data_IF_244803429877
#
_entry.id   IF_244803429877
#
_cell.length_a   1.000
_cell.length_b   1.000
_cell.length_c   1.000
_cell.angle_alpha   90.00
_cell.angle_beta   90.00
_cell.angle_gamma   90.00
#
_symmetry.space_group_name_H-M   'P 1'
#
loop_
_entity.id
_entity.type
_entity.pdbx_description
1 polymer ?
#
# COMPACT_ATOMS: atom_id res chain seq x y z
N UNK A 1 44.34 -28.12 -1.62
CA UNK A 1 43.02 -28.13 -2.58
C UNK A 1 43.01 -26.94 -2.62
N UNK A 2 42.80 -26.13 -3.81
CA UNK A 2 42.48 -25.18 -4.55
C UNK A 2 41.09 -25.79 -4.84
N UNK A 3 40.13 -25.26 -4.42
CA UNK A 3 38.58 -25.20 -4.70
C UNK A 3 38.35 -24.80 -5.58
N UNK A 4 38.54 -24.86 -7.21
CA UNK A 4 38.09 -23.94 -7.84
C UNK A 4 37.05 -23.25 -7.64
N UNK A 5 36.70 -22.16 -7.46
CA UNK A 5 35.11 -21.44 -7.13
C UNK A 5 34.37 -21.19 -8.65
N UNK A 6 33.30 -22.49 -8.78
CA UNK A 6 32.34 -22.07 -10.07
C UNK A 6 31.79 -20.95 -10.03
N UNK A 7 32.13 -19.88 -9.75
CA UNK A 7 30.89 -19.05 -9.90
C UNK A 7 29.41 -19.64 -10.79
N UNK A 8 29.54 -20.22 -11.99
CA UNK A 8 28.55 -20.52 -12.60
C UNK A 8 27.66 -21.02 -12.03
N UNK A 9 28.61 -22.35 -11.52
CA UNK A 9 27.66 -23.10 -10.56
C UNK A 9 27.20 -22.80 -9.16
N UNK A 10 27.80 -21.59 -8.41
CA UNK A 10 26.72 -20.84 -7.72
C UNK A 10 26.08 -20.32 -8.06
N UNK A 11 25.59 -19.56 -9.02
CA UNK A 11 24.77 -19.02 -9.45
C UNK A 11 23.41 -19.73 -9.76
N UNK A 12 23.83 -20.78 -10.78
CA UNK A 12 22.78 -21.75 -10.81
C UNK A 12 21.91 -22.07 -9.84
N UNK A 13 23.14 -22.43 -8.70
CA UNK A 13 22.26 -22.91 -7.44
C UNK A 13 21.46 -21.65 -6.68
N UNK A 14 22.11 -20.73 -6.61
CA UNK A 14 21.49 -19.38 -6.04
C UNK A 14 19.75 -19.33 -6.75
N UNK A 15 19.69 -19.44 -8.20
CA UNK A 15 18.57 -19.45 -9.12
C UNK A 15 17.94 -20.43 -8.68
N UNK A 16 18.26 -21.60 -8.41
CA UNK A 16 17.55 -22.63 -8.08
C UNK A 16 16.83 -22.48 -6.96
N UNK A 17 17.52 -21.88 -5.92
CA UNK A 17 17.18 -21.72 -4.82
C UNK A 17 16.11 -20.87 -4.63
N UNK A 18 15.99 -20.00 -5.37
CA UNK A 18 15.07 -18.81 -5.65
C UNK A 18 13.50 -19.23 -5.97
N UNK A 19 13.83 -20.37 -7.13
CA UNK A 19 12.47 -20.72 -7.37
C UNK A 19 11.93 -21.80 -6.80
N UNK A 20 11.96 -21.93 -5.12
CA UNK A 20 11.78 -23.14 -4.28
C UNK A 20 10.84 -22.00 -3.39
N UNK A 21 10.85 -20.57 -3.95
CA UNK A 21 10.27 -19.36 -2.61
C UNK A 21 8.83 -19.76 -3.16
N UNK A 22 7.89 -19.62 -1.82
CA UNK A 22 6.33 -19.84 -2.15
C UNK A 22 6.00 -18.37 -2.11
N UNK A 23 5.67 -18.26 -3.62
CA UNK A 23 4.94 -16.60 -4.14
C UNK A 23 4.23 -15.75 -2.97
N UNK A 24 2.78 -16.76 -2.57
CA UNK A 24 1.42 -16.17 -1.81
C UNK A 24 1.98 -16.20 -0.55
N UNK A 25 3.18 -16.33 -0.02
CA UNK A 25 3.82 -15.80 1.40
C UNK A 25 4.24 -14.35 1.32
N UNK A 26 4.24 -13.70 0.01
CA UNK A 26 4.90 -12.55 0.02
C UNK A 26 4.19 -11.47 -0.93
N UNK A 27 4.49 -10.29 -1.04
CA UNK A 27 4.03 -9.19 -1.66
C UNK A 27 4.42 -9.42 -3.39
N UNK A 28 3.15 -8.93 -3.80
CA UNK A 28 3.68 -9.28 -5.61
C UNK A 28 4.86 -9.00 -5.76
N UNK A 29 5.35 -7.02 -5.50
CA UNK A 29 6.06 -6.73 -5.85
C UNK A 29 7.35 -6.95 -5.35
N UNK A 30 7.81 -7.41 -3.78
CA UNK A 30 8.93 -8.42 -3.85
C UNK A 30 9.50 -9.29 -4.12
N UNK A 31 8.48 -10.10 -4.51
CA UNK A 31 8.53 -11.29 -5.54
C UNK A 31 9.08 -11.28 -6.80
N UNK A 32 8.43 -10.59 -7.34
CA UNK A 32 8.66 -9.77 -8.91
C UNK A 32 10.05 -9.27 -8.89
N UNK A 33 10.75 -9.04 -7.75
CA UNK A 33 12.29 -8.39 -7.75
C UNK A 33 13.31 -9.46 -7.57
N UNK A 34 12.26 -10.39 -6.96
CA UNK A 34 13.59 -11.80 -7.06
C UNK A 34 13.54 -12.60 -8.45
N UNK A 35 12.27 -12.25 -9.26
CA UNK A 35 12.29 -12.86 -10.54
C UNK A 35 12.67 -12.36 -11.58
N UNK A 36 12.78 -10.93 -11.17
CA UNK A 36 13.99 -10.11 -12.21
C UNK A 36 15.07 -9.97 -12.36
N UNK A 37 15.52 -10.38 -10.99
CA UNK A 37 17.14 -11.05 -10.04
C UNK A 37 17.29 -12.02 -10.89
N UNK A 38 16.96 -13.39 -10.95
CA UNK A 38 17.02 -14.71 -11.89
C UNK A 38 16.84 -14.45 -12.69
N UNK A 39 16.14 -13.31 -13.71
CA UNK A 39 16.30 -13.39 -15.33
C UNK A 39 17.23 -12.77 -15.74
N UNK A 40 17.85 -11.89 -14.94
CA UNK A 40 19.21 -11.52 -14.90
C UNK A 40 20.29 -12.26 -14.81
N UNK A 41 20.51 -13.17 -14.26
CA UNK A 41 21.30 -14.29 -13.83
C UNK A 41 21.02 -15.16 -15.06
N UNK A 42 20.11 -15.49 -15.72
CA UNK A 42 20.26 -16.54 -16.41
C UNK A 42 20.38 -15.65 -18.15
N UNK A 43 20.65 -14.41 -18.12
CA UNK A 43 20.83 -13.79 -19.04
C UNK A 43 22.42 -13.40 -19.35
N UNK A 44 22.78 -13.70 -18.14
CA UNK A 44 25.07 -14.20 -17.98
C UNK A 44 25.30 -15.44 -18.06
N UNK A 45 24.03 -16.17 -17.65
CA UNK A 45 24.66 -18.02 -18.11
C UNK A 45 24.62 -17.81 -19.67
N UNK A 46 23.74 -17.18 -20.33
CA UNK A 46 23.22 -17.54 -21.86
C UNK A 46 25.04 -16.91 -22.52
N UNK A 47 25.60 -15.62 -21.86
CA UNK A 47 26.16 -14.82 -22.20
C UNK A 47 28.10 -15.51 -22.26
N UNK A 48 28.74 -16.27 -23.54
CA UNK A 48 29.76 -16.76 -23.20
C UNK A 48 30.50 -15.98 -22.85
N UNK A 49 30.54 -14.36 -23.02
CA UNK A 49 31.56 -13.47 -22.31
C UNK A 49 31.17 -12.88 -21.20
N UNK A 50 30.44 -13.59 -20.09
CA UNK A 50 30.05 -12.75 -18.72
C UNK A 50 31.23 -13.12 -17.77
N UNK A 51 31.34 -12.46 -17.25
CA UNK A 51 33.35 -12.30 -16.07
C UNK A 51 32.72 -12.97 -15.27
N UNK A 52 33.19 -13.32 -14.17
CA UNK A 52 33.25 -13.70 -13.03
C UNK A 52 33.01 -13.36 -12.32
N UNK A 53 33.34 -11.82 -12.34
CA UNK A 53 32.77 -10.09 -11.21
C UNK A 53 30.95 -10.14 -11.80
N UNK A 54 30.89 -10.34 -12.75
CA UNK A 54 29.46 -9.88 -13.55
C UNK A 54 28.34 -11.52 -12.51
N UNK A 55 28.89 -12.35 -12.76
CA UNK A 55 27.84 -13.19 -12.17
C UNK A 55 28.40 -13.12 -10.69
N UNK A 56 29.34 -12.93 -9.80
CA UNK A 56 29.16 -12.81 -8.52
C UNK A 56 28.17 -11.53 -7.89
N UNK A 57 28.49 -10.08 -8.76
CA UNK A 57 27.29 -9.40 -8.80
C UNK A 57 25.93 -9.88 -9.07
N UNK A 58 25.38 -10.41 -9.84
CA UNK A 58 24.11 -11.26 -10.02
C UNK A 58 23.57 -11.88 -9.03
N UNK A 59 24.74 -12.99 -8.29
CA UNK A 59 24.28 -13.68 -7.20
C UNK A 59 23.81 -13.22 -6.08
N UNK A 60 24.63 -12.20 -5.84
CA UNK A 60 24.09 -10.66 -4.58
C UNK A 60 23.02 -10.39 -4.80
N UNK A 61 22.83 -9.53 -6.27
CA UNK A 61 21.09 -9.30 -6.32
C UNK A 61 20.28 -10.00 -6.29
N UNK A 62 20.33 -11.27 -6.72
CA UNK A 62 19.33 -12.20 -5.75
C UNK A 62 19.11 -12.85 -4.26
N UNK A 63 20.26 -12.77 -3.85
CA UNK A 63 20.46 -12.93 -2.59
C UNK A 63 19.84 -11.79 -1.98
N UNK A 64 20.36 -10.55 -2.30
CA UNK A 64 19.49 -9.14 -1.80
C UNK A 64 18.23 -8.62 -1.98
N UNK A 65 17.78 -9.64 -3.25
CA UNK A 65 15.90 -9.54 -3.38
C UNK A 65 15.20 -10.72 -2.48
N UNK A 66 16.23 -11.70 -2.21
CA UNK A 66 15.62 -12.66 -1.40
C UNK A 66 15.48 -12.07 0.20
N UNK A 67 16.07 -11.49 0.68
CA UNK A 67 16.35 -10.70 2.20
C UNK A 67 15.19 -9.59 2.01
N UNK A 68 14.99 -8.93 0.91
CA UNK A 68 13.82 -8.02 0.96
C UNK A 68 12.50 -8.19 0.62
N UNK A 69 11.98 -10.03 0.87
CA UNK A 69 10.89 -10.58 0.45
C UNK A 69 10.09 -9.68 1.78
N UNK A 70 9.22 -8.87 1.07
CA UNK A 70 7.55 -8.43 2.17
C UNK A 70 6.70 -9.30 2.72
N UNK A 71 6.36 -9.38 4.04
CA UNK A 71 5.17 -10.20 4.22
C UNK A 71 4.00 -9.48 3.88
N UNK A 72 2.38 -9.77 3.27
CA UNK A 72 1.44 -9.02 3.18
C UNK A 72 1.14 -8.67 5.07
N UNK A 73 0.59 -7.51 4.59
CA UNK A 73 -0.10 -6.89 5.70
C UNK A 73 -1.62 -7.78 6.00
N UNK A 74 -2.00 -7.78 7.21
CA UNK A 74 -3.29 -8.05 7.04
C UNK A 74 -4.74 -6.84 6.55
N UNK A 75 -5.29 -7.28 6.48
CA UNK A 75 -6.04 -6.14 5.35
C UNK A 75 -6.87 -5.77 6.35
N UNK A 76 -7.56 -6.62 7.48
CA UNK A 76 -8.30 -5.75 8.72
C UNK A 76 -7.49 -5.44 9.25
N UNK A 77 -6.42 -5.18 9.64
CA UNK A 77 -5.81 -4.22 11.09
C UNK A 77 -6.13 -3.27 10.60
N UNK A 78 -5.85 -2.17 11.65
CA UNK A 78 -6.27 -1.08 11.90
C UNK A 78 -4.92 -0.17 11.16
N UNK A 79 -5.27 0.19 9.81
CA UNK A 79 -4.14 1.71 9.01
C UNK A 79 -4.09 2.72 9.48
N UNK A 80 -3.04 3.10 10.37
CA UNK A 80 -2.66 4.18 11.54
C UNK A 80 -2.59 5.09 10.16
N UNK A 81 -2.89 6.23 9.66
CA UNK A 81 -2.68 7.30 8.79
C UNK A 81 -1.50 7.66 8.83
N UNK A 82 -0.61 7.91 9.98
CA UNK A 82 0.63 8.52 9.90
C UNK A 82 1.99 7.52 9.79
N UNK A 83 1.18 6.34 9.55
CA UNK A 83 1.96 5.05 9.22
C UNK A 83 1.48 4.61 7.70
N UNK A 84 1.04 5.32 7.19
CA UNK A 84 1.37 4.88 5.45
C UNK A 84 2.06 4.45 4.53
N UNK A 85 2.42 3.71 4.12
CA UNK A 85 3.97 3.36 3.30
C UNK A 85 4.38 4.47 2.54
N UNK A 86 3.08 5.40 1.82
CA UNK A 86 3.66 6.38 0.83
C UNK A 86 2.44 7.37 0.57
N UNK A 87 2.84 8.63 0.13
CA UNK A 87 1.71 9.92 0.08
C UNK A 87 1.83 10.35 -0.71
N UNK A 88 1.54 11.19 -1.72
CA UNK A 88 1.53 12.37 -2.59
C UNK A 88 2.07 13.53 -2.24
N UNK A 89 2.83 13.61 -0.67
CA UNK A 89 3.52 14.42 -0.60
C UNK A 89 3.13 15.97 -0.53
N UNK A 90 3.44 17.03 -0.85
CA UNK A 90 2.63 18.70 -0.93
C UNK A 90 2.60 18.80 1.09
N UNK A 91 1.41 18.79 0.81
CA UNK A 91 0.92 19.88 2.38
C UNK A 91 0.80 18.68 3.40
N UNK A 92 0.85 17.58 3.12
CA UNK A 92 0.81 15.98 3.70
C UNK A 92 1.68 16.10 4.93
N UNK A 93 1.06 15.89 6.05
CA UNK A 93 2.13 15.99 6.98
C UNK A 93 1.63 15.35 8.25
N UNK A 94 2.13 14.74 9.61
CA UNK A 94 1.93 14.01 10.79
C UNK A 94 1.41 15.10 12.03
N UNK A 95 0.50 14.99 12.07
CA UNK A 95 0.35 16.46 13.60
C UNK A 95 -0.21 15.47 14.81
N UNK A 96 0.91 15.05 15.55
CA UNK A 96 0.49 13.55 16.84
C UNK A 96 0.98 12.23 16.47
N UNK A 97 -0.73 11.45 16.49
CA UNK A 97 -1.04 10.70 15.27
C UNK A 97 -1.80 10.67 14.85
N UNK A 98 -1.92 11.84 13.84
CA UNK A 98 -3.08 12.27 12.50
C UNK A 98 -2.25 13.21 11.22
N UNK A 99 -2.92 12.03 10.48
CA UNK A 99 -2.77 12.82 9.03
C UNK A 99 -2.90 14.34 8.70
N UNK A 100 -2.43 14.98 8.86
CA UNK A 100 -3.06 16.60 8.04
C UNK A 100 -2.78 16.70 6.86
N UNK A 101 -3.43 18.32 6.08
CA UNK A 101 -2.47 18.68 5.66
C UNK A 101 -3.22 18.09 4.10
N UNK A 102 -4.45 17.60 4.26
CA UNK A 102 -4.88 16.61 3.06
C UNK A 102 -5.81 17.75 1.93
N UNK A 103 -5.13 17.39 0.91
CA UNK A 103 -5.82 18.79 -0.17
C UNK A 103 -6.66 17.71 -1.46
N UNK A 104 -7.33 18.36 -2.09
CA UNK A 104 -7.94 17.75 -3.33
C UNK A 104 -6.59 17.24 -4.14
N UNK A 105 -6.58 15.75 -4.85
CA UNK A 105 -5.59 14.81 -5.02
C UNK A 105 -4.51 14.16 -4.58
N UNK A 106 -4.62 14.73 -2.93
CA UNK A 106 -3.59 14.13 -2.28
C UNK A 106 -4.11 12.93 -1.61
N UNK A 107 -3.10 12.11 -1.25
CA UNK A 107 -3.47 10.25 -1.45
C UNK A 107 -2.12 9.78 -0.45
N UNK A 108 -2.89 8.76 0.73
CA UNK A 108 -2.08 8.03 1.10
C UNK A 108 -1.76 6.65 0.99
N UNK A 109 -1.05 5.56 0.71
CA UNK A 109 -0.95 4.43 0.16
C UNK A 109 -0.59 3.25 1.83
N UNK A 110 -1.22 2.25 1.45
CA UNK A 110 -0.53 1.02 1.80
C UNK A 110 -0.53 -0.08 1.08
N UNK A 111 0.71 -0.51 1.17
CA UNK A 111 1.14 -2.13 0.52
C UNK A 111 1.19 -3.01 0.73
N UNK A 112 0.25 -4.33 -0.06
CA UNK A 112 0.18 -5.35 0.07
C UNK A 112 -0.93 -5.81 1.24
N UNK A 113 -2.08 -5.21 0.97
CA UNK A 113 -3.21 -5.57 2.12
C UNK A 113 -3.38 -7.11 1.77
N UNK A 114 -3.78 -7.72 2.71
CA UNK A 114 -4.24 -9.27 2.23
C UNK A 114 -5.29 -9.41 3.22
N UNK A 115 -5.88 -9.67 1.98
CA UNK A 115 -7.66 -10.05 2.72
C UNK A 115 -8.33 -11.61 2.59
N UNK A 116 -7.09 -12.20 2.39
CA UNK A 116 -7.26 -13.51 2.55
C UNK A 116 -8.66 -13.91 1.99
N UNK A 117 -8.91 -13.42 0.73
CA UNK A 117 -10.36 -14.30 0.28
C UNK A 117 -11.46 -13.89 0.84
N UNK A 118 -11.52 -12.75 1.76
CA UNK A 118 -12.38 -12.39 2.58
C UNK A 118 -12.94 -10.92 1.42
N UNK A 119 -14.47 -10.49 1.82
CA UNK A 119 -14.71 -9.29 0.84
C UNK A 119 -14.95 -8.78 2.22
N UNK A 120 -14.27 -7.39 2.50
CA UNK A 120 -14.81 -6.60 3.46
C UNK A 120 -15.82 -5.47 3.05
N UNK A 121 -16.93 -5.22 3.45
CA UNK A 121 -18.12 -4.44 3.14
C UNK A 121 -18.23 -3.39 3.67
N UNK A 122 -17.36 -2.79 5.04
CA UNK A 122 -17.28 -1.54 5.36
C UNK A 122 -16.26 -1.37 5.40
N UNK A 123 -15.69 0.22 5.32
CA UNK A 123 -14.74 0.70 5.81
C UNK A 123 -14.81 1.46 6.94
N UNK A 124 -14.30 1.50 7.82
CA UNK A 124 -14.12 2.42 9.07
C UNK A 124 -13.21 3.50 9.30
N UNK A 125 -13.30 4.48 9.39
CA UNK A 125 -12.49 5.72 9.35
C UNK A 125 -12.68 6.87 10.73
N UNK A 126 -11.78 6.99 11.09
CA UNK A 126 -11.83 8.07 12.20
C UNK A 126 -11.28 9.04 11.71
N UNK A 127 -11.84 9.93 11.43
CA UNK A 127 -11.48 11.57 10.82
C UNK A 127 -11.83 13.07 11.67
N UNK A 128 -11.44 14.43 11.37
CA UNK A 128 -12.70 15.04 11.75
C UNK A 128 -12.65 16.54 10.55
N UNK A 129 -13.46 16.41 9.90
CA UNK A 129 -13.93 17.56 9.09
C UNK A 129 -14.44 18.92 9.75
N UNK A 130 -13.41 19.70 10.21
CA UNK A 130 -13.82 20.98 10.17
C UNK A 130 -14.38 21.78 9.05
N UNK A 131 -15.49 22.00 8.96
CA UNK A 131 -16.55 22.89 8.17
C UNK A 131 -16.06 24.47 7.61
N UNK A 132 -15.16 25.36 8.87
CA UNK A 132 -15.16 25.89 8.44
C UNK A 132 -13.07 25.96 7.94
N UNK A 133 -12.71 24.86 7.79
CA UNK A 133 -11.65 24.61 7.37
C UNK A 133 -11.08 23.39 6.08
N UNK A 134 -12.79 22.14 5.88
CA UNK A 134 -12.47 21.84 5.16
C UNK A 134 -13.43 22.15 3.90
N UNK A 135 -13.42 21.36 2.80
CA UNK A 135 -14.27 21.48 1.48
C UNK A 135 -15.47 20.86 1.44
N UNK A 136 -16.70 21.53 1.46
CA UNK A 136 -17.97 21.34 1.50
C UNK A 136 -18.52 19.58 1.38
N UNK A 137 -17.93 19.47 -0.09
CA UNK A 137 -17.86 18.01 -1.35
C UNK A 137 -17.12 17.21 -0.45
N UNK A 138 -16.16 17.45 0.13
CA UNK A 138 -15.29 16.59 1.14
C UNK A 138 -15.57 15.07 1.28
N UNK A 139 -14.95 14.45 0.36
CA UNK A 139 -14.64 12.63 0.00
C UNK A 139 -13.36 11.52 -0.19
N UNK A 140 -13.35 10.44 0.19
CA UNK A 140 -12.61 9.80 0.15
C UNK A 140 -12.90 8.60 -1.03
N UNK A 141 -11.74 8.86 -1.93
CA UNK A 141 -12.14 7.93 -2.69
C UNK A 141 -10.84 6.37 -2.44
N UNK A 142 -11.58 5.57 -2.88
CA UNK A 142 -10.94 4.15 -2.24
C UNK A 142 -10.50 3.28 -3.39
N UNK A 143 -9.19 3.45 -3.85
CA UNK A 143 -8.68 2.68 -5.09
C UNK A 143 -7.70 1.60 -4.94
N UNK A 144 -7.82 0.88 -5.25
CA UNK A 144 -7.01 -0.78 -5.60
C UNK A 144 -5.54 -0.15 -6.99
N UNK A 145 -4.33 -0.82 -6.60
CA UNK A 145 -3.14 -0.84 -7.20
C UNK A 145 -2.83 0.19 -8.46
N UNK A 146 -3.29 1.61 -7.66
CA UNK A 146 -2.82 2.64 -8.17
C UNK A 146 -3.56 4.26 -8.13
N UNK A 147 -2.67 4.98 -7.96
CA UNK A 147 -3.95 6.46 -7.62
C UNK A 147 -5.02 6.76 -8.42
N UNK A 148 -5.28 6.03 -9.98
CA UNK A 148 -5.90 6.38 -10.46
C UNK A 148 -6.57 4.33 -11.40
N UNK A 149 -6.18 3.80 -9.67
CA UNK A 149 -6.89 2.68 -10.29
C UNK A 149 -8.40 2.46 -9.87
N UNK A 150 -8.52 0.72 -10.12
CA UNK A 150 -10.15 0.63 -9.31
C UNK A 150 -10.82 1.63 -8.29
N UNK A 151 -11.99 1.52 -8.91
CA UNK A 151 -12.67 2.62 -8.14
C UNK A 151 -13.09 1.15 -6.48
N UNK A 152 -13.27 1.19 -5.71
CA UNK A 152 -14.14 0.19 -4.79
C UNK A 152 -14.63 1.27 -3.96
N UNK A 153 -14.67 2.54 -3.63
CA UNK A 153 -15.74 3.24 -2.70
C UNK A 153 -15.26 4.60 -2.70
N UNK A 154 -16.51 5.75 -2.68
CA UNK A 154 -16.73 6.93 -2.90
C UNK A 154 -17.15 7.58 -1.82
N UNK A 155 -16.69 7.50 -0.61
CA UNK A 155 -17.02 7.89 0.31
C UNK A 155 -17.36 9.34 0.82
N UNK A 156 -18.38 10.11 1.25
CA UNK A 156 -18.45 11.30 1.78
C UNK A 156 -17.76 11.88 3.13
N UNK A 157 -17.24 12.87 3.04
CA UNK A 157 -16.99 12.70 4.64
C UNK A 157 -18.03 13.80 5.32
N UNK A 158 -18.95 13.57 5.68
CA UNK A 158 -19.32 14.90 6.65
C UNK A 158 -18.81 15.67 7.42
N UNK A 159 -19.31 17.13 7.82
CA UNK A 159 -18.74 18.07 8.97
C UNK A 159 -18.71 17.27 10.25
N UNK A 160 -17.55 16.98 10.88
CA UNK A 160 -17.40 16.50 12.34
C UNK A 160 -17.82 17.52 13.18
N UNK A 161 -17.34 19.10 12.97
CA UNK A 161 -17.76 19.74 13.41
C UNK A 161 -17.46 21.44 12.56
N UNK A 162 -17.50 22.45 13.68
CA UNK A 162 -17.35 23.68 12.88
C UNK A 162 -15.79 24.33 12.71
N UNK A 163 -14.95 23.68 14.06
CA UNK A 163 -13.56 23.94 14.10
C UNK A 163 -12.61 22.54 14.70
N UNK A 164 -11.74 22.54 14.07
CA UNK A 164 -10.80 21.04 14.70
C UNK A 164 -10.98 20.85 15.77
N UNK A 165 -10.64 19.56 16.43
CA UNK A 165 -10.96 18.60 17.69
C UNK A 165 -12.27 18.13 17.70
N UNK A 166 -13.21 17.35 16.56
CA UNK A 166 -14.22 16.83 16.61
C UNK A 166 -14.14 15.75 15.57
N UNK A 167 -13.24 14.56 16.38
CA UNK A 167 -12.92 13.84 15.48
C UNK A 167 -14.14 12.63 15.89
N UNK A 168 -14.76 12.05 14.95
CA UNK A 168 -16.06 10.92 14.80
C UNK A 168 -15.25 9.59 14.28
N UNK A 169 -16.08 8.68 14.73
CA UNK A 169 -15.82 7.30 13.76
C UNK A 169 -16.85 6.86 13.23
N UNK A 170 -16.84 6.57 11.98
CA UNK A 170 -17.85 6.37 11.21
C UNK A 170 -17.71 5.00 10.24
N UNK A 171 -18.44 4.26 10.18
CA UNK A 171 -18.40 3.10 8.90
C UNK A 171 -19.15 3.91 7.75
N UNK A 172 -18.27 3.24 6.45
CA UNK A 172 -19.25 3.39 5.25
C UNK A 172 -19.12 1.98 4.39
N UNK A 173 -19.59 1.80 3.26
CA UNK A 173 -20.41 0.78 2.42
C UNK A 173 -19.13 0.86 1.21
N UNK A 174 -18.49 -0.36 1.11
CA UNK A 174 -17.65 -0.35 -0.20
C UNK A 174 -18.54 -0.78 -1.40
N UNK A 175 -18.47 -0.20 -2.37
CA UNK A 175 -19.33 -0.19 -3.39
C UNK A 175 -18.78 -1.31 -4.11
N UNK A 176 -18.12 -2.19 -4.21
CA UNK A 176 -17.55 -3.19 -5.03
C UNK A 176 -16.46 -4.21 -4.33
N UNK A 177 -16.93 -4.71 -2.61
CA UNK A 177 -16.08 -5.25 -1.86
C UNK A 177 -15.29 -6.99 -2.79
N UNK A 178 -16.17 -7.51 -3.77
CA UNK A 178 -15.42 -8.99 -4.40
C UNK A 178 -14.17 -8.32 -5.22
N UNK A 179 -14.09 -6.91 -5.45
CA UNK A 179 -12.90 -6.64 -5.77
C UNK A 179 -11.31 -6.36 -4.91
N UNK A 180 -11.69 -6.47 -3.27
CA UNK A 180 -10.63 -6.87 -2.78
C UNK A 180 -10.05 -8.34 -2.60
N UNK A 181 -10.48 -8.95 -3.41
CA UNK A 181 -10.33 -10.48 -3.04
C UNK A 181 -8.43 -10.78 -3.45
N UNK A 182 -7.88 -11.23 -2.32
CA UNK A 182 -6.78 -11.73 -2.20
C UNK A 182 -5.77 -10.12 -1.70
N UNK A 183 -4.38 -9.74 -2.12
CA UNK A 183 -3.59 -8.98 -1.65
C UNK A 183 -3.95 -7.42 -3.15
N UNK A 184 -3.41 -6.28 -2.80
CA UNK A 184 -3.57 -5.33 -3.34
C UNK A 184 -3.10 -4.09 -2.06
N UNK A 185 -2.70 -3.10 -3.61
CA UNK A 185 -1.65 -1.61 -2.76
C UNK A 185 -3.24 -1.10 -3.09
N UNK A 186 -3.59 -0.58 -1.19
CA UNK A 186 -4.67 0.32 -1.32
C UNK A 186 -4.31 1.79 -1.20
N UNK A 187 -5.10 2.43 -2.04
CA UNK A 187 -4.56 4.10 -2.22
C UNK A 187 -6.22 4.24 -1.68
N UNK A 188 -5.58 5.91 -0.75
CA UNK A 188 -6.84 6.60 -0.36
C UNK A 188 -6.97 8.02 -0.28
N UNK A 189 -7.74 8.59 -1.92
CA UNK A 189 -7.23 9.45 -2.46
C UNK A 189 -8.30 10.60 -2.11
N UNK A 190 -8.00 11.50 -1.21
CA UNK A 190 -8.70 12.71 -0.82
C UNK A 190 -8.89 13.80 -1.81
N UNK A 191 -10.52 14.00 -2.06
CA UNK A 191 -11.15 14.90 -2.94
C UNK A 191 -12.18 15.79 -2.28
N UNK A 192 -12.04 17.06 -3.15
CA UNK A 192 -13.15 18.31 -2.61
C UNK A 192 -12.66 19.14 -3.45
N UNK A 193 -13.64 20.24 -3.49
CA UNK A 193 -13.75 21.62 -4.33
C UNK A 193 -12.67 22.58 -2.85
N UNK A 194 -11.10 22.33 -2.89
CA UNK A 194 -11.00 23.30 -2.60
C UNK A 194 -10.96 24.65 -2.26
N UNK A 195 -10.66 26.04 -1.36
CA UNK A 195 -10.27 27.26 -1.89
C UNK A 195 -9.43 27.64 -1.00
N UNK A 196 -8.97 28.92 -1.00
CA UNK A 196 -7.99 29.39 0.21
C UNK A 196 -8.95 29.34 1.43
N UNK A 197 -9.63 29.70 1.79
CA UNK A 197 -10.68 30.02 3.03
C UNK A 197 -10.58 28.60 3.49
N UNK A 198 -10.64 27.60 2.71
CA UNK A 198 -11.20 25.88 2.69
C UNK A 198 -10.07 24.58 2.42
N UNK A 199 -9.24 24.68 2.53
CA UNK A 199 -7.79 24.13 1.56
C UNK A 199 -7.46 22.85 1.84
N UNK A 200 -8.91 21.90 2.54
CA UNK A 200 -8.09 20.87 3.27
C UNK A 200 -9.62 19.55 3.23
N UNK A 201 -9.27 18.68 2.92
CA UNK A 201 -10.12 17.71 3.30
C UNK A 201 -10.94 17.21 4.43
N UNK A 202 -9.86 16.92 4.96
CA UNK A 202 -9.92 15.79 6.28
C UNK A 202 -8.74 15.90 7.59
N UNK A 203 -9.01 15.53 8.37
CA UNK A 203 -7.34 15.27 9.25
C UNK A 203 -8.03 13.30 9.25
N UNK A 204 -6.94 12.46 9.23
CA UNK A 204 -7.56 11.28 9.36
C UNK A 204 -6.26 10.64 10.49
N UNK A 205 -7.02 10.14 11.50
CA UNK A 205 -6.25 9.25 12.58
C UNK A 205 -6.04 7.92 12.11
N UNK A 206 -6.92 6.94 11.67
CA UNK A 206 -6.90 5.68 11.42
C UNK A 206 -8.20 4.90 10.53
N UNK A 207 -7.63 4.41 9.16
CA UNK A 207 -8.61 2.95 8.93
C UNK A 207 -8.73 2.12 9.08
N UNK A 208 -10.07 1.38 9.00
CA UNK A 208 -9.99 -0.13 9.14
C UNK A 208 -10.96 -0.30 8.09
N UNK A 209 -11.00 -2.15 7.78
CA UNK A 209 -11.38 -2.65 6.44
C UNK A 209 -12.14 -3.56 7.74
N UNK A 210 -13.60 -3.94 7.08
CA UNK A 210 -14.51 -4.77 8.42
C UNK A 210 -15.14 -5.31 7.54
N UNK A 211 -15.66 -6.62 7.90
CA UNK A 211 -16.90 -7.48 7.04
C UNK A 211 -18.10 -7.43 7.66
N UNK A 212 -17.91 -6.64 8.84
CA UNK A 212 -19.84 -6.21 9.44
C UNK A 212 -19.49 -5.03 10.08
N UNK A 213 -21.35 -4.82 9.93
CA UNK A 213 -21.20 -3.33 9.98
C UNK A 213 -21.23 -3.35 11.56
N UNK A 214 -20.94 -2.58 12.51
CA UNK A 214 -21.26 -1.84 14.06
C UNK A 214 -22.58 -1.59 14.15
N UNK A 215 -23.63 -1.94 14.41
CA UNK A 215 -25.16 -1.50 14.49
C UNK A 215 -25.11 -0.19 14.35
N UNK A 216 -24.46 0.72 15.34
CA UNK A 216 -24.50 1.95 15.46
C UNK A 216 -23.88 2.91 14.85
N UNK A 217 -23.12 3.06 13.82
CA UNK A 217 -22.20 3.78 13.11
C UNK A 217 -22.22 3.68 11.49
N UNK A 218 -22.92 2.40 11.06
CA UNK A 218 -22.93 2.61 9.42
C UNK A 218 -23.80 4.29 9.13
N UNK A 219 -23.30 5.00 8.08
CA UNK A 219 -23.76 5.82 7.44
C UNK A 219 -24.50 5.57 6.00
#
# INVERSE_FOLDING_TARGET
LDFDYDHTSKLKRTMAEATYINASAYTQSSYQAVLDAVAKGQELLDNENATSKEIDLAIGDIIDAQEQLDIPRDGFSVLQAESSDATSGGSLRVEGSVLHGTYDGAWIRYDALDFNGLNPKYLELRYDNASNRCASDSHLEVRLDGVDGTLIGDIQLPATGTAWGSYETLQFEISNPELLDGKHDVYFVFKGTTEDSRPYVAKVDYLQFKETADIDSVK
#
